data_IF_833623281558
#
_entry.id   IF_833623281558
#
_cell.length_a   1.000
_cell.length_b   1.000
_cell.length_c   1.000
_cell.angle_alpha   90.00
_cell.angle_beta   90.00
_cell.angle_gamma   90.00
#
_symmetry.space_group_name_H-M   'P 1'
#
loop_
_entity.id
_entity.type
_entity.pdbx_description
1 polymer ?
#
# COMPACT_ATOMS: atom_id res chain seq x y z
N UNK A 1 16.70 9.75 21.86
CA UNK A 1 15.52 9.35 21.93
C UNK A 1 15.37 9.17 19.93
N UNK A 2 15.88 7.54 19.49
CA UNK A 2 15.48 8.20 18.28
C UNK A 2 13.98 7.95 18.04
N UNK A 3 13.53 8.61 16.70
CA UNK A 3 12.36 8.81 16.35
C UNK A 3 11.40 7.79 15.95
N UNK A 4 10.46 7.67 16.34
CA UNK A 4 9.43 6.18 15.87
C UNK A 4 8.86 6.26 14.86
N UNK A 5 9.11 4.84 13.88
CA UNK A 5 8.57 4.47 12.52
C UNK A 5 7.19 3.98 13.20
N UNK A 6 6.62 4.55 11.90
CA UNK A 6 4.60 4.38 11.91
C UNK A 6 4.52 3.92 10.68
N UNK A 7 3.48 3.92 11.14
CA UNK A 7 2.11 3.32 10.06
C UNK A 7 1.09 4.47 9.32
N UNK A 8 1.25 4.64 8.25
CA UNK A 8 0.23 5.45 7.72
C UNK A 8 -0.74 4.66 6.89
N UNK A 9 -1.71 5.43 7.13
CA UNK A 9 -2.90 4.69 6.21
C UNK A 9 -3.25 5.68 5.39
N UNK A 10 -3.21 5.27 3.76
CA UNK A 10 -3.32 6.26 2.92
C UNK A 10 -4.70 5.68 1.79
N UNK A 11 -5.21 7.06 1.78
CA UNK A 11 -6.26 6.85 0.71
C UNK A 11 -5.72 7.31 -0.48
N UNK A 12 -5.65 5.65 -1.87
CA UNK A 12 -5.39 6.62 -3.22
C UNK A 12 -6.26 6.37 -4.15
N UNK A 13 -6.33 7.14 -4.99
CA UNK A 13 -7.24 7.07 -6.30
C UNK A 13 -7.48 5.82 -6.50
N UNK A 14 -8.46 5.57 -8.04
CA UNK A 14 -8.71 4.15 -8.65
C UNK A 14 -7.62 4.33 -9.34
N UNK A 15 -6.75 5.11 -9.95
CA UNK A 15 -6.04 5.20 -11.06
C UNK A 15 -4.64 4.58 -10.12
N UNK A 16 -4.44 4.83 -9.07
CA UNK A 16 -3.17 4.00 -8.42
C UNK A 16 -3.32 2.76 -9.05
N UNK A 17 -2.23 2.46 -9.61
CA UNK A 17 -1.82 1.01 -9.90
C UNK A 17 -1.08 0.66 -8.72
N UNK A 18 -2.14 -0.56 -8.51
CA UNK A 18 -1.74 -1.32 -6.48
C UNK A 18 -0.21 -2.11 -7.39
N UNK A 19 0.21 -2.35 -8.42
CA UNK A 19 1.05 -2.86 -8.94
C UNK A 19 2.42 -2.10 -9.77
N UNK A 20 2.59 -1.06 -8.71
CA UNK A 20 3.42 -0.49 -9.21
C UNK A 20 4.79 -1.06 -8.62
N UNK A 21 4.51 -2.19 -8.30
CA UNK A 21 5.43 -3.47 -7.12
C UNK A 21 6.04 -4.32 -8.37
N UNK A 22 5.20 -4.22 -9.52
CA UNK A 22 5.88 -5.38 -10.64
C UNK A 22 5.24 -6.59 -10.81
N UNK A 23 4.10 -6.87 -10.61
CA UNK A 23 3.37 -8.06 -10.01
C UNK A 23 2.15 -8.38 -9.92
N UNK A 24 1.27 -9.52 -10.62
CA UNK A 24 -0.06 -9.57 -10.04
C UNK A 24 -0.32 -10.16 -8.61
N UNK A 25 -1.00 -9.84 -7.77
CA UNK A 25 -0.86 -10.25 -6.67
C UNK A 25 -2.54 -11.30 -6.84
N UNK A 26 -2.18 -12.89 -7.15
CA UNK A 26 -2.51 -13.61 -7.51
C UNK A 26 -2.18 -14.97 -5.92
N UNK A 27 -2.16 -13.62 -5.13
CA UNK A 27 -2.30 -14.48 -3.61
C UNK A 27 -4.02 -14.64 -3.23
N UNK A 28 -3.94 -15.99 -2.64
CA UNK A 28 -5.87 -15.79 -1.71
C UNK A 28 -5.50 -14.57 -1.07
N UNK A 29 -6.45 -13.65 -1.24
CA UNK A 29 -6.56 -12.92 -0.10
C UNK A 29 -7.29 -13.70 1.61
N UNK A 30 -6.59 -13.11 2.31
CA UNK A 30 -6.99 -13.78 3.38
C UNK A 30 -8.66 -13.04 4.11
N UNK A 31 -8.86 -13.78 4.66
CA UNK A 31 -10.80 -13.71 4.95
C UNK A 31 -10.89 -11.97 5.68
N UNK A 32 -9.54 -11.58 6.58
CA UNK A 32 -9.64 -10.77 6.80
C UNK A 32 -9.13 -9.33 6.39
N UNK A 33 -8.37 -9.60 4.86
CA UNK A 33 -8.20 -8.56 3.85
C UNK A 33 -9.22 -8.55 3.22
N UNK A 34 -10.04 -7.69 3.20
CA UNK A 34 -11.27 -7.62 1.85
C UNK A 34 -10.40 -6.78 1.13
N UNK A 35 -10.32 -7.52 -0.03
CA UNK A 35 -9.65 -6.92 -1.38
C UNK A 35 -10.81 -6.86 -2.55
N UNK A 36 -11.03 -5.41 -2.39
CA UNK A 36 -11.68 -4.79 -3.91
C UNK A 36 -11.74 -5.24 -4.83
N UNK A 37 -10.42 -6.57 -5.05
CA UNK A 37 -10.71 -7.00 -5.95
C UNK A 37 -11.76 -8.25 -6.58
N UNK A 38 -12.59 -8.18 -5.37
CA UNK A 38 -13.78 -8.53 -5.47
C UNK A 38 -15.17 -7.65 -5.43
N UNK A 39 -14.52 -6.23 -5.51
CA UNK A 39 -16.00 -5.63 -5.85
C UNK A 39 -16.91 -5.56 -6.91
N UNK A 40 -17.93 -5.91 -6.79
CA UNK A 40 -19.24 -5.63 -7.08
C UNK A 40 -19.22 -4.07 -6.61
N UNK A 41 -20.08 -2.75 -7.93
CA UNK A 41 -19.58 -1.66 -7.35
C UNK A 41 -20.43 -1.29 -6.55
N UNK A 42 -20.05 -1.13 -5.21
CA UNK A 42 -20.10 -0.02 -4.09
C UNK A 42 -21.03 1.20 -3.82
N UNK A 43 -21.51 1.43 -4.61
CA UNK A 43 -22.78 2.43 -4.27
C UNK A 43 -23.21 2.47 -3.12
N UNK A 44 -22.95 3.62 -2.31
CA UNK A 44 -23.19 3.79 -0.78
C UNK A 44 -22.64 3.61 -0.08
N UNK A 45 -21.37 3.96 0.53
CA UNK A 45 -20.91 4.06 1.76
C UNK A 45 -20.58 6.05 2.03
N UNK A 46 -21.22 6.71 2.36
CA UNK A 46 -21.20 8.00 2.76
C UNK A 46 -20.51 8.26 3.89
N UNK A 47 -19.84 9.37 3.92
CA UNK A 47 -19.18 10.36 5.05
C UNK A 47 -18.11 10.15 5.67
N UNK A 48 -17.06 10.59 5.01
CA UNK A 48 -15.68 10.72 5.58
C UNK A 48 -15.52 12.13 5.98
N UNK A 49 -15.04 13.11 6.78
CA UNK A 49 -15.05 14.58 7.03
C UNK A 49 -14.06 15.12 5.71
N UNK A 50 -14.88 16.10 5.19
CA UNK A 50 -14.24 16.40 3.73
C UNK A 50 -13.22 17.88 4.04
N UNK A 51 -11.86 17.88 3.85
CA UNK A 51 -11.10 18.86 3.86
C UNK A 51 -10.41 18.69 2.01
N UNK A 52 -10.94 19.97 1.45
CA UNK A 52 -10.96 19.95 0.18
C UNK A 52 -9.64 19.86 -0.89
N UNK A 53 -9.58 18.26 -1.01
CA UNK A 53 -9.67 18.05 -2.57
C UNK A 53 -10.51 17.20 -3.38
N UNK A 54 -10.76 17.41 -4.16
CA UNK A 54 -11.75 16.39 -4.79
C UNK A 54 -11.09 14.63 -4.97
N UNK A 55 -12.02 14.21 -3.77
CA UNK A 55 -11.83 12.68 -3.75
C UNK A 55 -12.35 11.78 -5.00
N UNK A 56 -11.90 11.50 -5.90
CA UNK A 56 -12.61 10.51 -6.71
C UNK A 56 -13.59 9.25 -5.71
N UNK A 57 -14.94 9.54 -6.45
CA UNK A 57 -15.44 8.51 -6.38
C UNK A 57 -14.55 7.13 -6.50
N UNK A 58 -14.55 5.94 -5.47
CA UNK A 58 -14.11 4.95 -5.88
C UNK A 58 -12.22 4.57 -5.52
N UNK A 59 -12.05 5.45 -4.61
CA UNK A 59 -10.42 5.61 -3.79
C UNK A 59 -10.75 4.03 -3.03
N UNK A 60 -9.73 3.78 -2.96
CA UNK A 60 -8.69 2.21 -2.31
C UNK A 60 -8.23 3.10 -1.09
N UNK A 61 -7.87 2.01 0.20
CA UNK A 61 -6.98 2.00 1.39
C UNK A 61 -5.42 1.23 1.56
N UNK A 62 -4.66 1.50 1.55
CA UNK A 62 -3.11 1.05 1.92
C UNK A 62 -2.82 1.70 3.16
N UNK A 63 -1.65 0.46 3.82
CA UNK A 63 -1.01 1.40 4.21
C UNK A 63 0.65 1.58 4.27
N UNK A 64 1.59 2.39 4.59
CA UNK A 64 2.94 2.36 4.68
C UNK A 64 3.44 2.60 6.11
N UNK A 65 4.28 1.93 5.95
CA UNK A 65 5.62 1.56 7.25
C UNK A 65 6.61 2.91 6.92
N UNK A 66 6.94 3.67 7.88
CA UNK A 66 7.60 5.15 7.42
C UNK A 66 8.62 5.17 8.57
N UNK A 67 10.22 5.43 8.56
CA UNK A 67 10.88 5.72 9.09
C UNK A 67 10.12 6.87 10.08
N UNK A 68 11.33 7.65 10.60
CA UNK A 68 11.18 8.99 11.24
C UNK A 68 12.09 10.07 9.99
N UNK A 69 12.63 9.44 9.46
CA UNK A 69 12.81 10.49 8.70
C UNK A 69 12.53 10.39 7.00
N UNK A 70 11.29 9.99 7.20
CA UNK A 70 9.64 9.97 6.62
C UNK A 70 10.58 8.98 4.95
N UNK A 71 11.24 7.88 5.25
CA UNK A 71 11.61 7.02 4.56
C UNK A 71 10.68 5.96 4.38
N UNK A 72 10.02 5.49 3.43
CA UNK A 72 9.29 4.15 3.12
C UNK A 72 10.44 3.07 3.62
N UNK A 73 9.83 2.28 4.60
CA UNK A 73 10.50 0.85 4.90
C UNK A 73 9.41 -0.15 4.60
N UNK A 74 8.26 -0.42 4.32
CA UNK A 74 7.57 -1.42 3.73
C UNK A 74 6.14 -0.69 3.29
N UNK A 75 5.38 -1.32 2.55
CA UNK A 75 4.01 -1.14 2.04
C UNK A 75 3.21 -2.37 2.40
N UNK A 76 1.60 -2.65 2.50
CA UNK A 76 0.57 -3.36 2.16
C UNK A 76 1.03 -3.96 0.67
N UNK A 77 1.02 -5.11 0.95
CA UNK A 77 0.74 -5.27 -0.61
C UNK A 77 -1.18 -5.27 -0.65
N UNK A 78 -1.99 -5.56 -0.20
CA UNK A 78 -2.95 -5.51 -0.16
C UNK A 78 -3.95 -4.19 -0.33
N UNK A 79 -5.30 -3.89 -0.75
CA UNK A 79 -5.82 -2.78 -0.67
C UNK A 79 -7.17 -3.02 0.03
N UNK A 80 -7.94 -1.79 0.83
CA UNK A 80 -8.29 -1.99 1.40
C UNK A 80 -9.58 -1.19 1.20
N UNK A 81 -11.56 -1.47 1.47
CA UNK A 81 -12.10 -0.61 1.31
C UNK A 81 -12.53 0.17 2.43
N UNK A 82 -11.95 0.11 3.19
CA UNK A 82 -12.03 1.51 4.35
C UNK A 82 -10.97 1.16 5.28
N UNK A 83 -10.36 2.21 5.77
CA UNK A 83 -9.10 2.63 6.94
C UNK A 83 -9.07 1.90 8.06
N UNK A 84 -10.30 1.66 8.53
CA UNK A 84 -10.77 0.48 9.75
C UNK A 84 -9.67 -1.02 9.33
N UNK A 85 -10.63 -1.35 8.04
CA UNK A 85 -9.64 -2.70 7.62
C UNK A 85 -8.19 -2.73 7.26
N UNK A 86 -7.79 -0.89 7.06
CA UNK A 86 -6.35 -1.23 6.97
C UNK A 86 -6.17 -1.30 7.81
N UNK A 87 -6.39 -0.66 9.07
CA UNK A 87 -5.33 -0.41 10.87
C UNK A 87 -5.61 -2.22 11.10
N UNK A 88 -6.71 -2.86 10.92
CA UNK A 88 -7.05 -3.90 11.34
C UNK A 88 -5.94 -4.81 10.69
N UNK A 89 -5.54 -4.86 9.32
CA UNK A 89 -4.28 -5.51 8.85
C UNK A 89 -3.27 -5.01 9.16
N UNK A 90 -2.60 -3.76 9.61
CA UNK A 90 -2.26 -3.31 10.21
C UNK A 90 -1.28 -4.16 11.43
N UNK A 91 -2.75 -4.20 12.35
CA UNK A 91 -2.89 -5.04 13.67
C UNK A 91 -1.99 -6.45 14.00
N UNK A 92 -2.75 -7.05 12.18
CA UNK A 92 -2.35 -8.51 12.20
C UNK A 92 -1.50 -8.65 11.72
N UNK A 93 -0.19 -7.80 10.95
CA UNK A 93 0.75 -8.07 10.45
C UNK A 93 2.16 -7.74 12.73
N UNK A 94 1.14 -6.52 12.68
CA UNK A 94 1.89 -6.58 14.03
C UNK A 94 2.03 -7.68 15.32
N UNK A 95 1.19 -8.30 15.37
CA UNK A 95 0.51 -9.38 16.27
C UNK A 95 1.09 -10.59 16.12
N UNK A 96 1.26 -10.96 14.05
CA UNK A 96 2.21 -11.62 13.71
C UNK A 96 3.67 -11.71 13.15
N UNK A 97 4.09 -10.20 13.88
CA UNK A 97 5.34 -9.88 13.46
C UNK A 97 6.76 -11.24 13.86
N UNK A 98 6.67 -11.80 14.80
CA UNK A 98 7.33 -12.70 15.33
C UNK A 98 7.39 -14.48 14.35
N UNK A 99 6.08 -14.19 13.40
CA UNK A 99 6.21 -15.35 12.48
C UNK A 99 6.42 -14.67 11.07
N UNK A 100 6.42 -13.87 10.88
CA UNK A 100 6.87 -13.06 9.20
C UNK A 100 8.47 -14.13 8.88
N UNK A 101 8.08 -14.58 7.39
CA UNK A 101 8.50 -15.06 6.53
C UNK A 101 9.16 -13.84 5.46
N UNK A 102 10.51 -13.89 5.44
CA UNK A 102 11.02 -12.84 4.79
C UNK A 102 12.07 -13.41 3.83
N UNK A 103 11.15 -12.92 1.99
CA UNK A 103 12.06 -13.42 0.82
C UNK A 103 12.38 -12.36 0.02
N UNK A 104 13.83 -12.63 -0.28
CA UNK A 104 14.43 -11.90 -1.63
C UNK A 104 14.27 -12.33 -3.29
N UNK A 105 14.27 -10.89 -3.65
CA UNK A 105 13.80 -11.24 -5.10
C UNK A 105 14.33 -10.53 -6.32
N UNK A 106 14.75 -10.86 -7.12
CA UNK A 106 15.07 -10.23 -8.75
C UNK A 106 14.17 -9.48 -9.51
N UNK A 107 14.06 -8.62 -9.60
CA UNK A 107 12.94 -8.03 -10.45
C UNK A 107 13.51 -8.14 -12.34
N UNK A 108 12.70 -8.93 -13.13
CA UNK A 108 13.67 -9.93 -13.96
C UNK A 108 13.55 -9.22 -15.31
N UNK A 109 12.51 -7.57 -15.31
CA UNK A 109 13.39 -7.09 -16.28
C UNK A 109 13.81 -5.78 -15.90
N UNK A 110 14.50 -4.81 -14.44
CA UNK A 110 15.42 -3.92 -13.93
C UNK A 110 16.62 -4.99 -13.75
N UNK A 111 16.50 -6.29 -13.06
CA UNK A 111 17.89 -6.71 -12.49
C UNK A 111 17.91 -6.33 -10.93
N UNK A 112 17.00 -5.00 -10.39
CA UNK A 112 16.86 -4.88 -9.33
C UNK A 112 16.36 -5.72 -8.17
N UNK A 113 16.73 -5.94 -7.20
CA UNK A 113 16.25 -7.08 -5.97
C UNK A 113 14.97 -6.00 -4.88
N UNK A 114 14.19 -6.59 -4.80
CA UNK A 114 12.68 -6.38 -4.03
C UNK A 114 12.89 -7.12 -2.80
N UNK A 115 11.78 -7.59 -1.93
CA UNK A 115 11.67 -8.33 -0.61
C UNK A 115 9.90 -8.25 -0.12
N UNK A 116 9.69 -9.35 0.26
CA UNK A 116 8.26 -9.47 0.66
C UNK A 116 8.09 -10.51 1.96
N UNK A 117 7.10 -9.40 2.80
CA UNK A 117 6.68 -10.56 4.14
C UNK A 117 5.84 -11.17 3.96
N UNK A 118 5.87 -12.52 4.90
CA UNK A 118 4.48 -13.49 4.75
C UNK A 118 4.57 -13.69 5.85
N UNK A 119 2.93 -13.23 6.19
CA UNK A 119 2.31 -13.98 7.57
C UNK A 119 1.39 -15.31 7.21
N UNK A 120 2.06 -16.06 7.58
CA UNK A 120 1.30 -17.58 7.66
C UNK A 120 0.83 -17.62 6.17
N UNK A 121 2.14 -17.84 5.34
CA UNK A 121 2.26 -18.28 3.69
C UNK A 121 1.36 -16.96 3.14
N UNK A 122 0.73 -16.21 3.75
CA UNK A 122 0.34 -14.90 2.91
C UNK A 122 0.76 -13.94 3.05
N UNK A 123 1.00 -13.14 1.09
CA UNK A 123 1.61 -12.38 1.41
C UNK A 123 1.28 -10.62 1.78
N UNK A 124 1.81 -9.99 2.70
CA UNK A 124 1.12 -9.15 3.69
C UNK A 124 1.82 -7.56 3.58
N UNK A 125 3.09 -7.26 3.15
CA UNK A 125 3.66 -6.46 2.92
C UNK A 125 5.30 -6.61 2.06
N UNK A 126 5.25 -5.48 1.44
CA UNK A 126 6.60 -5.49 0.52
C UNK A 126 7.07 -4.40 0.15
N UNK A 127 8.87 -4.05 -0.05
CA UNK A 127 9.92 -3.57 -0.29
C UNK A 127 9.78 -2.78 -1.10
N UNK A 128 10.33 -1.93 -1.39
CA UNK A 128 10.98 -0.73 -2.81
C UNK A 128 11.85 -1.75 -2.79
N UNK A 129 12.77 -1.46 -4.32
CA UNK A 129 13.37 -1.80 -4.99
C UNK A 129 15.04 -1.09 -4.80
N UNK A 130 16.06 -2.04 -4.89
CA UNK A 130 17.52 -2.02 -4.31
C UNK A 130 18.06 -2.86 -5.94
N UNK A 131 19.55 -1.70 -6.04
CA UNK A 131 20.47 -2.67 -7.16
C UNK A 131 21.28 -4.10 -6.43
N UNK A 132 21.13 -4.06 -5.39
CA UNK A 132 21.78 -5.22 -4.71
C UNK A 132 21.03 -6.08 -3.47
N UNK A 133 20.74 -7.44 -3.81
CA UNK A 133 20.14 -8.57 -3.08
C UNK A 133 20.75 -8.07 -1.28
N UNK A 134 21.79 -8.00 -0.97
CA UNK A 134 22.19 -7.66 0.63
C UNK A 134 21.44 -6.50 1.17
N UNK A 135 21.00 -5.46 0.17
CA UNK A 135 20.52 -4.32 0.67
C UNK A 135 18.74 -4.50 0.92
N UNK A 136 18.82 -5.37 -0.74
CA UNK A 136 17.26 -5.89 0.11
C UNK A 136 16.77 -6.12 1.52
N UNK A 137 17.47 -7.66 1.82
CA UNK A 137 17.64 -8.63 2.58
C UNK A 137 18.03 -7.68 4.49
N UNK A 138 18.90 -6.73 4.02
CA UNK A 138 18.93 -5.66 5.04
C UNK A 138 17.65 -4.78 5.76
N UNK A 139 17.13 -4.57 3.96
CA UNK A 139 16.03 -3.49 4.64
C UNK A 139 14.46 -4.27 5.09
N UNK A 140 14.77 -5.58 4.74
CA UNK A 140 14.09 -6.98 5.17
C UNK A 140 13.88 -6.86 6.80
N UNK A 141 14.71 -7.10 7.31
CA UNK A 141 15.03 -7.27 8.17
C UNK A 141 14.93 -5.97 9.23
N UNK A 142 14.96 -4.78 8.54
CA UNK A 142 14.57 -3.46 9.55
C UNK A 142 13.14 -3.56 9.38
N UNK A 143 12.23 -4.08 8.84
CA UNK A 143 10.71 -3.74 8.21
C UNK A 143 10.47 -4.97 9.73
N UNK A 144 11.09 -6.14 10.13
CA UNK A 144 10.51 -6.79 10.85
C UNK A 144 10.65 -5.94 12.37
N UNK A 145 11.87 -5.69 12.04
CA UNK A 145 12.91 -5.31 13.78
C UNK A 145 11.77 -3.59 14.28
N UNK A 146 11.21 -3.57 13.15
CA UNK A 146 10.44 -2.07 13.29
C UNK A 146 8.84 -2.48 13.26
N UNK A 147 8.25 -3.47 13.17
CA UNK A 147 6.88 -3.54 12.72
C UNK A 147 5.86 -3.81 14.46
N UNK A 148 6.51 -4.42 15.48
CA UNK A 148 5.95 -5.06 16.24
C UNK A 148 5.99 -3.33 17.16
N UNK A 149 6.80 -2.43 17.13
CA UNK A 149 6.87 -1.38 17.98
C UNK A 149 6.13 0.10 16.99
N UNK A 150 6.14 0.05 16.39
CA UNK A 150 5.76 0.73 15.22
C UNK A 150 4.34 1.08 15.06
N UNK A 151 4.08 3.07 15.68
CA UNK A 151 3.09 3.56 15.85
C UNK A 151 1.94 3.56 14.98
N UNK A 152 0.68 3.31 15.19
CA UNK A 152 -0.45 3.20 14.06
C UNK A 152 -1.29 4.39 14.25
N UNK A 153 -0.57 5.39 13.18
CA UNK A 153 -1.93 6.77 13.34
C UNK A 153 -2.62 6.68 12.63
N UNK A 154 -3.37 7.83 13.57
CA UNK A 154 -5.26 7.71 13.63
C UNK A 154 -5.45 8.69 12.33
N UNK A 155 -4.30 9.22 11.64
CA UNK A 155 -4.50 10.08 10.33
C UNK A 155 -4.39 9.50 8.66
N UNK A 156 -5.74 9.44 8.05
CA UNK A 156 -5.88 9.03 6.77
C UNK A 156 -4.65 10.31 5.67
N UNK A 157 -4.34 9.76 5.19
CA UNK A 157 -3.70 10.28 4.48
C UNK A 157 -3.88 10.08 2.98
N UNK A 158 -4.80 11.06 1.81
CA UNK A 158 -5.30 11.36 1.04
C UNK A 158 -4.06 11.81 0.16
N UNK A 159 -3.55 10.86 -1.23
CA UNK A 159 -2.59 10.80 -2.16
C UNK A 159 -3.46 11.46 -3.26
N UNK A 160 -2.92 12.41 -3.80
CA UNK A 160 -3.37 12.95 -5.11
C UNK A 160 -3.11 12.23 -6.42
N UNK A 161 -4.35 12.29 -7.08
CA UNK A 161 -3.92 11.51 -8.46
C UNK A 161 -3.02 12.77 -9.33
N UNK A 162 -1.38 12.21 -9.48
CA UNK A 162 -0.92 13.01 -10.34
C UNK A 162 -1.10 12.54 -11.62
N UNK A 163 -2.10 11.90 -12.46
CA UNK A 163 -3.03 11.82 -13.59
C UNK A 163 -3.70 12.51 -13.27
N UNK A 164 -3.34 13.68 -13.90
CA UNK A 164 -4.53 14.90 -13.63
C UNK A 164 -5.74 14.04 -14.79
N UNK A 165 -7.07 14.68 -14.43
CA UNK A 165 -8.16 13.82 -15.53
C UNK A 165 -7.55 14.27 -17.17
N UNK A 166 -7.34 13.20 -17.90
CA UNK A 166 -6.89 13.29 -19.06
C UNK A 166 -7.31 14.33 -19.45
N UNK A 167 -6.50 15.19 -20.59
CA UNK A 167 -7.48 15.77 -21.42
C UNK A 167 -8.08 15.47 -21.97
N UNK A 168 -9.46 16.59 -21.99
CA UNK A 168 -10.95 16.08 -22.78
C UNK A 168 -10.25 16.46 -24.03
N UNK A 169 -10.00 14.88 -24.80
CA UNK A 169 -10.00 15.25 -26.44
C UNK A 169 -11.49 15.81 -27.19
N UNK A 170 -11.41 17.14 -26.35
CA UNK A 170 -12.46 18.07 -27.65
C UNK A 170 -12.11 17.74 -29.03
N UNK A 171 -13.26 16.34 -29.21
CA UNK A 171 -13.45 16.61 -31.39
C UNK A 171 -14.37 17.88 -30.99
N UNK A 172 -13.80 18.71 -31.92
CA UNK A 172 -14.17 20.15 -32.94
C UNK A 172 -14.11 18.70 -33.77
N UNK A 173 -15.24 17.90 -33.86
CA UNK A 173 -16.25 17.83 -34.77
C UNK A 173 -17.15 18.84 -35.34
N UNK A 174 -17.45 20.03 -36.37
CA UNK A 174 -17.93 19.92 -37.10
C UNK A 174 -18.99 21.34 -36.77
N UNK A 175 -18.51 22.75 -37.16
CA UNK A 175 -19.38 23.68 -37.78
C UNK A 175 -18.68 24.27 -38.94
N UNK A 176 -18.87 23.49 -40.11
CA UNK A 176 -19.69 24.19 -41.24
C UNK A 176 -19.17 25.03 -42.45
#
# INVERSE_FOLDING_TARGET
MAAPVRFFVHLLPPSAAPNWLGWPLAAPVPAWATSVDAAEPLAEAAAVPRRRGRLSVGGWYSWRLMTANNRELARSVFRYASPELCRHAVREVQAGSGRLVLSTFPDPVTGDFSWRGELDDTPVAAGKRYEQEQTARYAAKRFVDAVADAEVTDMVRALRDRRGPAPSRYTSEGQS
#
